data_IF_007132376292
#
_entry.id   IF_007132376292
#
_cell.length_a   1.000
_cell.length_b   1.000
_cell.length_c   1.000
_cell.angle_alpha   90.00
_cell.angle_beta   90.00
_cell.angle_gamma   90.00
#
_symmetry.space_group_name_H-M   'P 1'
#
loop_
_entity.id
_entity.type
_entity.pdbx_description
1 polymer ?
#
# COMPACT_ATOMS: atom_id res chain seq x y z
N UNK A 1 -15.92 12.05 -3.06
CA UNK A 1 -15.12 11.20 -1.93
C UNK A 1 -15.45 11.02 -0.56
N UNK A 2 -15.56 11.92 -0.20
CA UNK A 2 -15.91 12.05 1.41
C UNK A 2 -17.10 11.65 2.07
N UNK A 3 -18.27 11.43 0.70
CA UNK A 3 -19.10 10.98 1.17
C UNK A 3 -19.33 9.48 1.72
N UNK A 4 -18.80 8.63 0.77
CA UNK A 4 -18.44 7.52 0.61
C UNK A 4 -17.61 6.86 1.85
N UNK A 5 -16.43 7.73 2.41
CA UNK A 5 -15.33 7.18 3.92
C UNK A 5 -16.29 7.54 4.50
N UNK A 6 -17.51 8.65 4.97
CA UNK A 6 -17.90 8.75 5.90
C UNK A 6 -18.95 8.08 6.64
N UNK A 7 -19.76 7.48 4.97
CA UNK A 7 -20.85 6.27 5.42
C UNK A 7 -20.34 4.96 5.67
N UNK A 8 -18.87 4.70 5.88
CA UNK A 8 -18.11 3.55 6.20
C UNK A 8 -17.40 3.55 7.83
N UNK A 9 -16.87 5.33 8.38
CA UNK A 9 -16.37 5.16 9.42
C UNK A 9 -16.68 6.53 10.06
N UNK A 10 -17.72 7.08 9.82
CA UNK A 10 -17.94 8.97 10.05
C UNK A 10 -16.52 9.23 10.63
N UNK A 11 -16.03 9.99 9.43
CA UNK A 11 -14.98 11.23 9.45
C UNK A 11 -14.84 11.91 10.82
N UNK A 12 -15.95 12.40 10.81
CA UNK A 12 -16.11 13.34 11.90
C UNK A 12 -15.80 12.77 13.30
N UNK A 13 -15.92 11.38 13.74
CA UNK A 13 -15.56 10.85 14.88
C UNK A 13 -14.34 10.33 14.99
N UNK A 14 -13.67 10.65 14.25
CA UNK A 14 -12.58 10.14 13.77
C UNK A 14 -11.00 10.45 14.02
N UNK A 15 -10.70 9.86 14.74
CA UNK A 15 -8.65 10.74 15.12
C UNK A 15 -7.73 10.33 13.95
N UNK A 16 -7.19 11.48 13.23
CA UNK A 16 -6.49 11.12 11.92
C UNK A 16 -4.73 11.04 12.33
N UNK A 17 -4.36 10.65 11.61
CA UNK A 17 -2.48 10.17 11.98
C UNK A 17 -2.48 10.25 10.48
N UNK A 18 -0.96 10.69 10.30
CA UNK A 18 -0.28 10.58 9.10
C UNK A 18 0.56 9.97 9.80
N UNK A 19 1.20 8.70 8.76
CA UNK A 19 2.55 7.79 8.32
C UNK A 19 3.91 8.75 7.65
N UNK A 20 4.30 9.06 8.15
CA UNK A 20 5.73 9.90 7.44
C UNK A 20 6.96 9.36 8.34
N UNK A 21 7.60 8.23 7.26
CA UNK A 21 8.76 7.36 7.29
C UNK A 21 9.70 7.90 7.48
N UNK A 22 10.83 7.71 7.94
CA UNK A 22 12.04 8.68 7.55
C UNK A 22 12.83 7.77 6.99
N UNK A 23 13.77 8.45 5.65
CA UNK A 23 13.88 7.79 4.73
C UNK A 23 14.99 6.38 4.23
N UNK A 24 14.85 5.98 5.63
CA UNK A 24 16.37 4.71 5.44
C UNK A 24 15.78 3.05 6.09
N UNK A 25 14.54 3.16 6.16
CA UNK A 25 13.95 2.09 6.93
C UNK A 25 12.62 1.58 6.40
N UNK A 26 11.79 2.20 5.72
CA UNK A 26 10.53 2.15 5.45
C UNK A 26 10.36 1.28 4.12
N UNK A 27 10.05 -0.52 4.36
CA UNK A 27 9.47 -1.13 3.31
C UNK A 27 7.97 -0.71 2.40
N UNK A 28 7.44 0.37 3.16
CA UNK A 28 6.57 0.87 2.05
C UNK A 28 6.10 1.90 1.52
N UNK A 29 7.45 2.90 1.52
CA UNK A 29 8.18 4.05 1.09
C UNK A 29 7.84 3.20 -0.27
N UNK A 30 6.78 4.41 -1.22
CA UNK A 30 7.01 4.43 -2.43
C UNK A 30 8.07 4.66 -3.36
N UNK A 31 8.60 3.65 -3.69
CA UNK A 31 10.36 4.02 -4.38
C UNK A 31 9.89 5.11 -5.86
N UNK A 32 10.23 6.26 -6.17
CA UNK A 32 9.90 7.06 -7.31
C UNK A 32 8.76 8.06 -7.32
N UNK A 33 8.14 7.81 -6.11
CA UNK A 33 6.90 8.62 -5.89
C UNK A 33 7.68 10.54 -5.84
N UNK A 34 6.63 11.22 -6.76
CA UNK A 34 7.36 12.65 -6.44
C UNK A 34 6.69 12.91 -4.96
N UNK A 35 5.62 12.48 -4.89
CA UNK A 35 5.19 12.74 -3.50
C UNK A 35 4.12 11.63 -3.00
N UNK A 36 4.25 11.57 -1.77
CA UNK A 36 3.12 10.27 -1.03
C UNK A 36 2.81 10.99 0.27
N UNK A 37 1.44 10.58 0.53
CA UNK A 37 1.09 10.81 1.50
C UNK A 37 -0.18 9.62 2.47
N UNK A 38 0.26 9.03 3.13
CA UNK A 38 -0.54 7.67 3.84
C UNK A 38 -1.25 8.69 5.28
N UNK A 39 -2.41 8.60 5.43
CA UNK A 39 -3.06 8.94 6.18
C UNK A 39 -4.09 7.69 6.90
N UNK A 40 -4.24 7.31 8.54
CA UNK A 40 -5.29 6.31 8.68
C UNK A 40 -6.38 6.88 9.50
N UNK A 41 -7.52 6.60 9.36
CA UNK A 41 -8.52 7.20 10.15
C UNK A 41 -9.35 6.32 11.22
N UNK A 42 -8.97 6.15 12.57
CA UNK A 42 -9.39 5.96 13.33
C UNK A 42 -10.40 6.18 14.16
N UNK A 43 -11.69 5.14 13.98
CA UNK A 43 -12.75 5.19 15.13
C UNK A 43 -12.98 4.74 16.11
N UNK A 44 -12.59 5.11 17.14
CA UNK A 44 -12.62 4.07 18.47
C UNK A 44 -13.80 3.56 18.94
N UNK A 45 -14.90 4.30 18.32
CA UNK A 45 -16.64 3.84 18.85
C UNK A 45 -16.63 2.62 17.71
N UNK A 46 -16.52 2.51 16.67
CA UNK A 46 -16.30 1.36 15.68
C UNK A 46 -15.16 0.43 15.80
N UNK A 47 -14.41 0.84 16.33
CA UNK A 47 -13.04 -0.35 16.07
C UNK A 47 -12.73 -0.38 15.06
N UNK A 48 -12.42 0.37 14.13
CA UNK A 48 -12.29 0.41 12.75
C UNK A 48 -10.94 1.59 12.30
N UNK A 49 -10.36 0.90 11.60
CA UNK A 49 -9.41 2.04 10.89
C UNK A 49 -9.24 1.89 9.56
N UNK A 50 -9.47 2.92 9.06
CA UNK A 50 -9.04 3.16 7.50
C UNK A 50 -7.69 3.54 7.23
N UNK A 51 -7.10 3.21 6.14
CA UNK A 51 -5.78 3.71 5.29
C UNK A 51 -5.73 4.34 4.25
N UNK A 52 -5.87 5.39 3.63
CA UNK A 52 -5.78 6.09 2.31
C UNK A 52 -4.52 6.96 2.24
N UNK A 53 -4.04 5.61 0.99
CA UNK A 53 -2.60 5.97 0.53
C UNK A 53 -3.01 7.10 -0.91
N UNK A 54 -1.90 7.69 -1.03
CA UNK A 54 -2.08 8.34 -2.55
C UNK A 54 -0.64 8.90 -2.44
N UNK A 55 -0.24 8.55 -3.84
CA UNK A 55 0.91 9.10 -4.45
C UNK A 55 1.07 8.81 -5.84
N UNK A 56 2.07 9.80 -6.31
CA UNK A 56 2.12 10.60 -7.87
C UNK A 56 3.89 10.22 -8.37
N UNK A 57 3.75 9.07 -9.29
CA UNK A 57 5.05 9.07 -9.81
C UNK A 57 4.79 9.20 -11.35
N UNK A 58 6.46 9.69 -11.65
CA UNK A 58 6.32 10.18 -12.68
C UNK A 58 6.36 8.81 -13.81
N UNK A 59 5.93 9.02 -14.99
CA UNK A 59 5.89 8.14 -16.30
C UNK A 59 7.28 8.06 -16.84
N UNK A 60 8.01 9.08 -16.96
CA UNK A 60 9.38 9.30 -17.16
C UNK A 60 10.47 8.48 -15.94
N UNK A 61 9.71 8.84 -14.56
CA UNK A 61 10.64 7.69 -13.50
C UNK A 61 9.94 5.89 -14.29
N UNK A 62 10.97 5.39 -15.35
CA UNK A 62 10.63 4.43 -16.21
C UNK A 62 11.31 2.88 -14.59
N UNK A 63 10.18 2.15 -14.50
CA UNK A 63 9.57 1.27 -14.15
C UNK A 63 8.20 0.28 -14.27
N UNK A 64 8.30 0.75 -15.56
CA UNK A 64 7.73 -0.71 -16.27
C UNK A 64 7.86 -1.79 -16.43
N UNK A 65 8.73 -2.66 -15.21
CA UNK A 65 9.26 -3.77 -15.51
C UNK A 65 8.38 -4.51 -13.88
N UNK A 66 8.04 -3.94 -13.34
CA UNK A 66 7.79 -4.50 -12.04
C UNK A 66 5.85 -4.30 -12.00
N UNK A 67 5.15 -4.69 -13.19
CA UNK A 67 3.76 -4.42 -12.84
C UNK A 67 3.53 -5.52 -13.51
N UNK A 68 4.37 -6.22 -14.48
CA UNK A 68 4.07 -7.84 -14.34
C UNK A 68 3.73 -8.35 -13.72
N UNK A 69 2.96 -8.27 -12.78
CA UNK A 69 2.73 -9.71 -12.34
C UNK A 69 2.09 -10.70 -12.83
N UNK A 70 3.41 -11.86 -12.91
CA UNK A 70 3.00 -13.57 -13.64
C UNK A 70 1.58 -13.67 -12.88
N UNK A 71 0.39 -13.57 -13.33
CA UNK A 71 -1.24 -14.54 -13.29
C UNK A 71 -0.20 -15.72 -12.97
N UNK A 72 -0.90 -16.29 -11.58
CA UNK A 72 -0.60 -17.72 -11.23
C UNK A 72 -0.66 -19.01 -12.32
N UNK A 73 0.20 -19.80 -12.94
CA UNK A 73 0.16 -20.59 -13.45
C UNK A 73 1.27 -22.16 -13.26
N UNK A 74 1.07 -22.61 -12.19
CA UNK A 74 1.15 -23.92 -11.86
C UNK A 74 2.66 -24.56 -11.87
N UNK A 75 3.66 -24.40 -11.48
CA UNK A 75 4.84 -25.34 -11.79
C UNK A 75 5.13 -26.05 -10.07
N UNK A 76 3.98 -26.80 -9.47
CA UNK A 76 4.43 -28.65 -9.11
C UNK A 76 5.23 -29.35 -9.87
N UNK A 77 6.81 -29.14 -9.70
CA UNK A 77 6.68 -30.51 -10.09
C UNK A 77 9.02 -30.11 -9.72
N UNK A 78 8.84 -31.21 -9.23
CA UNK A 78 10.45 -32.08 -8.91
C UNK A 78 11.28 -31.09 -7.91
N UNK A 79 11.79 -31.48 -7.09
CA UNK A 79 12.50 -31.28 -6.62
C UNK A 79 13.18 -32.45 -6.41
N UNK A 80 13.92 -32.79 -7.67
CA UNK A 80 15.08 -34.00 -7.63
C UNK A 80 15.94 -33.69 -8.60
N UNK A 81 17.13 -33.67 -7.98
CA UNK A 81 18.75 -33.55 -8.62
C UNK A 81 19.78 -32.99 -7.64
N UNK A 82 19.21 -33.27 -6.32
CA UNK A 82 20.94 -33.49 -5.09
C UNK A 82 21.66 -34.59 -4.62
N UNK A 83 21.70 -35.54 -5.84
CA UNK A 83 22.33 -36.62 -5.01
C UNK A 83 23.79 -36.77 -5.76
N UNK A 84 24.57 -36.79 -5.09
CA UNK A 84 25.74 -36.80 -4.60
C UNK A 84 27.13 -37.06 -5.63
#
# INVERSE_FOLDING_TARGET
MTKAIDEVIKIRECDIYSYNPDSDGDPVVEKGAIWSFNYFFYNRKLKRVVSFRCYCTSKLSGDDFLTGAPSDGEEEDALIDMDI
#
